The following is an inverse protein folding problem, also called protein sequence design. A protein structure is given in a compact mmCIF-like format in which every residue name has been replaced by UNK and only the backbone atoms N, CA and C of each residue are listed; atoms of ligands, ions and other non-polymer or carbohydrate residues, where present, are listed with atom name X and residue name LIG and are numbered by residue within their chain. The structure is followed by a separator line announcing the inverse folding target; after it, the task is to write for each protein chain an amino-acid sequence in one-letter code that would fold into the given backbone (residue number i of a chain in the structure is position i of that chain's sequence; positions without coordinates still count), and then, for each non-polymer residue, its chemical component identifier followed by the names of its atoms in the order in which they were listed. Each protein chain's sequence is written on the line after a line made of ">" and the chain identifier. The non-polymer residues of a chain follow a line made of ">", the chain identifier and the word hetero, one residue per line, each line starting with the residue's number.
data_IF_931019518136
#
_entry.id   IF_931019518136
#
_cell.length_a   1.000
_cell.length_b   1.000
_cell.length_c   1.000
_cell.angle_alpha   90.00
_cell.angle_beta   90.00
_cell.angle_gamma   90.00
#
_symmetry.space_group_name_H-M   'P 1'
#
loop_
_entity.id
_entity.type
_entity.pdbx_description
1 polymer ?
#
# COMPACT_ATOMS: atom_id res chain seq x y z
N UNK A 1 -10.40 -0.98 -8.18
CA UNK A 1 -10.69 0.27 -7.58
C UNK A 1 -12.47 -0.28 -6.96
N UNK A 2 -13.47 -0.22 -7.23
CA UNK A 2 -14.93 -0.28 -7.23
C UNK A 2 -14.90 -1.62 -6.44
N UNK A 3 -14.68 -2.76 -6.26
CA UNK A 3 -14.57 -3.62 -5.80
C UNK A 3 -14.13 -3.87 -4.74
N UNK A 4 -12.59 -2.84 -4.61
CA UNK A 4 -12.17 -3.14 -3.30
C UNK A 4 -12.76 -1.80 -2.10
N UNK A 5 -13.12 -0.69 -2.60
CA UNK A 5 -14.31 -0.20 -2.21
C UNK A 5 -15.90 -1.00 -1.64
N UNK A 6 -16.13 -1.52 -2.00
CA UNK A 6 -17.50 -2.39 -1.83
C UNK A 6 -16.83 -3.23 -0.81
N UNK A 7 -15.69 -3.84 -0.79
CA UNK A 7 -15.44 -4.86 0.62
C UNK A 7 -14.71 -4.28 1.88
N UNK A 8 -14.25 -2.41 1.62
CA UNK A 8 -14.37 -1.76 2.60
C UNK A 8 -15.00 -1.64 3.60
N UNK A 9 -16.67 -0.96 2.78
CA UNK A 9 -18.04 -0.65 3.07
C UNK A 9 -18.49 -2.21 3.75
N UNK A 10 -18.13 -3.18 3.35
CA UNK A 10 -19.05 -4.54 3.51
C UNK A 10 -19.39 -4.41 5.08
N UNK A 11 -20.53 -5.06 5.67
CA UNK A 11 -21.29 -4.79 6.82
C UNK A 11 -20.22 -6.30 7.45
N UNK A 12 -20.25 -7.60 7.02
CA UNK A 12 -20.00 -8.72 7.43
C UNK A 12 -18.89 -9.29 6.57
N UNK A 13 -17.82 -8.11 7.09
CA UNK A 13 -16.49 -7.83 6.75
C UNK A 13 -15.20 -9.20 7.77
N UNK A 14 -14.56 -10.20 7.29
CA UNK A 14 -14.01 -10.81 8.57
C UNK A 14 -12.47 -10.02 8.74
N UNK A 15 -12.19 -9.87 9.99
CA UNK A 15 -11.24 -9.35 10.95
C UNK A 15 -9.88 -10.09 10.55
N UNK A 16 -9.67 -10.31 9.03
CA UNK A 16 -8.17 -10.89 9.26
C UNK A 16 -7.71 -10.20 7.57
N UNK A 17 -5.84 -10.59 8.23
CA UNK A 17 -5.48 -10.12 7.29
C UNK A 17 -5.48 -10.46 5.87
N UNK A 18 -6.03 -11.51 5.61
CA UNK A 18 -6.30 -11.70 3.80
C UNK A 18 -7.32 -10.71 3.77
N UNK A 19 -8.13 -11.00 3.90
CA UNK A 19 -9.44 -9.99 3.80
C UNK A 19 -9.48 -8.09 3.59
N UNK A 20 -8.63 -8.20 4.72
CA UNK A 20 -7.47 -6.59 4.56
C UNK A 20 -6.61 -6.24 3.31
N UNK A 21 -5.87 -7.59 3.36
CA UNK A 21 -4.67 -7.33 2.45
C UNK A 21 -5.43 -7.30 0.76
N UNK A 22 -6.59 -8.16 0.32
CA UNK A 22 -7.69 -8.04 -0.51
C UNK A 22 -8.35 -6.76 -1.09
N UNK A 23 -8.71 -6.72 0.51
CA UNK A 23 -9.51 -4.97 -0.39
C UNK A 23 -8.80 -3.93 -0.54
N UNK A 24 -7.28 -3.75 0.39
CA UNK A 24 -6.29 -2.86 -0.05
C UNK A 24 -5.68 -2.85 -1.66
N UNK A 25 -5.55 -4.20 -2.00
CA UNK A 25 -4.90 -4.60 -3.49
C UNK A 25 -6.08 -4.10 -4.36
N UNK A 26 -7.54 -4.06 -4.09
CA UNK A 26 -8.21 -4.03 -4.70
C UNK A 26 -8.57 -2.32 -4.84
N UNK A 27 -8.77 -1.59 -4.08
CA UNK A 27 -9.00 -0.55 -3.57
C UNK A 27 -7.77 0.54 -3.84
N UNK A 28 -6.67 0.38 -3.12
CA UNK A 28 -5.91 1.19 -3.99
C UNK A 28 -4.71 0.66 -4.81
N UNK A 29 -4.06 -0.59 -4.28
CA UNK A 29 -2.98 -1.20 -5.18
C UNK A 29 -3.37 -1.59 -6.51
N UNK A 30 -4.67 -1.75 -7.32
CA UNK A 30 -5.56 -1.84 -8.48
C UNK A 30 -4.87 -1.01 -9.16
N UNK A 31 -4.76 0.61 -8.69
CA UNK A 31 -4.62 1.92 -9.36
C UNK A 31 -3.08 2.48 -9.51
N UNK A 32 -2.49 2.13 -8.66
CA UNK A 32 -0.76 2.01 -8.15
C UNK A 32 -0.19 1.53 -9.61
N UNK A 33 -0.49 -0.13 -9.23
CA UNK A 33 -0.28 -0.96 -10.15
C UNK A 33 -0.67 -0.69 -12.08
N UNK A 34 -1.81 0.09 -11.88
CA UNK A 34 -2.28 0.41 -13.41
C UNK A 34 -1.23 1.76 -14.26
N UNK A 35 -0.74 2.30 -12.73
CA UNK A 35 0.00 3.79 -13.23
C UNK A 35 1.34 3.22 -13.91
N UNK A 36 2.00 1.84 -12.86
CA UNK A 36 3.83 1.52 -12.95
C UNK A 36 3.03 0.58 -14.43
N UNK A 37 2.23 -0.30 -15.02
CA UNK A 37 1.87 -0.66 -16.21
C UNK A 37 1.67 0.04 -17.18
N UNK A 38 1.00 1.19 -17.31
CA UNK A 38 1.15 2.08 -18.08
C UNK A 38 2.17 2.63 -18.40
N UNK A 39 2.91 2.83 -17.59
CA UNK A 39 4.48 3.70 -18.12
C UNK A 39 5.64 2.82 -18.61
N UNK A 40 5.59 1.46 -18.36
CA UNK A 40 6.26 0.18 -18.96
C UNK A 40 5.68 0.17 -20.36
N UNK A 41 4.13 0.12 -20.38
CA UNK A 41 3.62 -0.13 -22.15
C UNK A 41 4.01 0.76 -22.81
N UNK A 42 3.86 2.17 -22.12
CA UNK A 42 3.99 3.79 -22.85
C UNK A 42 5.52 3.67 -23.86
N UNK A 43 6.50 3.16 -22.62
CA UNK A 43 7.57 2.86 -23.11
C UNK A 43 8.04 1.69 -23.86
N UNK A 44 7.13 1.26 -24.36
CA UNK A 44 7.05 -0.19 -25.89
C UNK A 44 8.36 -0.81 -24.51
N UNK A 45 8.30 -1.46 -23.23
CA UNK A 45 8.67 -2.11 -22.54
C UNK A 45 8.16 -3.33 -22.76
N UNK A 46 9.28 -4.79 -22.27
CA UNK A 46 9.05 -6.02 -22.77
C UNK A 46 8.38 -6.22 -21.58
N UNK A 47 7.55 -7.89 -21.43
CA UNK A 47 6.79 -8.38 -20.84
C UNK A 47 7.24 -8.90 -19.52
N UNK A 48 8.36 -8.74 -19.29
CA UNK A 48 9.51 -9.06 -18.30
C UNK A 48 9.55 -7.85 -16.89
N UNK A 49 9.51 -6.51 -17.99
CA UNK A 49 9.27 -5.42 -17.30
C UNK A 49 7.71 -4.94 -16.74
N UNK A 50 6.46 -5.65 -17.35
CA UNK A 50 5.25 -5.18 -17.12
C UNK A 50 5.26 -6.61 -16.03
N UNK A 51 5.91 -7.35 -15.54
CA UNK A 51 5.87 -8.21 -14.50
C UNK A 51 6.57 -7.66 -13.41
N UNK A 52 7.93 -7.08 -13.67
CA UNK A 52 8.58 -6.11 -12.49
C UNK A 52 7.68 -4.81 -11.88
N UNK A 53 7.15 -3.94 -12.78
CA UNK A 53 5.99 -3.18 -12.61
C UNK A 53 4.53 -3.45 -11.80
N UNK A 54 4.65 -4.44 -12.56
CA UNK A 54 3.30 -5.07 -11.60
C UNK A 54 3.52 -5.70 -10.25
N UNK A 55 4.64 -6.31 -9.51
CA UNK A 55 4.92 -6.66 -8.24
C UNK A 55 5.58 -5.17 -7.54
N UNK A 56 6.19 -4.34 -8.16
CA UNK A 56 6.89 -3.42 -7.69
C UNK A 56 5.17 -2.00 -7.34
N UNK A 57 4.19 -2.48 -8.15
CA UNK A 57 3.19 -1.42 -7.68
C UNK A 57 2.10 -2.48 -7.07
N UNK A 58 2.01 -3.10 -6.94
CA UNK A 58 1.27 -4.08 -5.67
C UNK A 58 2.34 -4.25 -4.44
N UNK A 59 3.25 -4.27 -4.29
CA UNK A 59 3.97 -4.30 -2.93
C UNK A 59 3.66 -2.80 -1.97
N UNK A 60 4.00 -1.45 -3.29
CA UNK A 60 4.09 -0.10 -2.91
C UNK A 60 2.83 -0.34 -2.43
N UNK A 61 1.87 -0.46 -3.33
CA UNK A 61 0.44 0.07 -2.73
C UNK A 61 0.07 -0.42 -1.57
N UNK A 62 0.16 -1.81 -1.47
CA UNK A 62 0.00 -2.42 0.17
C UNK A 62 0.54 -1.89 0.92
N UNK A 63 1.84 -1.52 1.11
CA UNK A 63 2.89 -0.71 2.14
C UNK A 63 2.38 0.64 2.45
N UNK A 64 1.72 1.15 1.53
CA UNK A 64 1.12 2.37 1.72
C UNK A 64 -0.27 2.57 2.30
N UNK A 65 -1.13 1.32 2.23
CA UNK A 65 -2.62 1.54 2.94
C UNK A 65 -2.14 1.20 4.36
N UNK A 66 -1.00 0.06 4.50
CA UNK A 66 -0.22 -0.49 5.75
C UNK A 66 0.11 0.59 6.93
N UNK A 67 0.63 1.97 6.00
CA UNK A 67 0.98 2.84 6.52
C UNK A 67 0.36 4.16 6.67
N UNK A 68 -1.05 4.20 5.84
CA UNK A 68 -2.52 5.21 6.27
C UNK A 68 -2.59 4.23 7.05
N UNK A 69 -3.25 3.19 7.75
CA UNK A 69 -3.69 2.42 8.78
C UNK A 69 -2.69 2.73 10.16
N UNK A 70 -1.06 2.82 10.22
CA UNK A 70 -0.63 2.72 11.40
C UNK A 70 -0.38 4.59 11.61
N UNK A 71 -0.44 5.40 10.52
CA UNK A 71 -0.14 6.51 10.54
C UNK A 71 -1.83 7.10 11.64
N UNK A 72 -2.94 7.02 11.09
CA UNK A 72 -3.74 6.88 12.30
C UNK A 72 -4.50 6.77 13.42
N UNK A 73 -3.46 5.47 13.68
CA UNK A 73 -3.16 5.52 15.06
C UNK A 73 -2.21 6.11 15.65
N UNK A 74 -1.44 6.43 15.33
CA UNK A 74 0.03 7.23 15.50
C UNK A 74 0.29 8.70 15.40
N UNK A 75 -0.72 9.18 14.80
CA UNK A 75 -0.20 10.86 14.93
C UNK A 75 -1.14 11.50 15.35
N UNK A 76 -0.73 12.93 15.51
CA UNK A 76 -1.62 13.65 16.81
C UNK A 76 -2.57 14.38 15.66
N UNK A 77 -3.79 15.12 16.36
CA UNK A 77 -5.02 15.72 15.21
C UNK A 77 -3.96 16.83 14.29
N UNK A 78 -3.55 17.31 15.67
CA UNK A 78 -2.53 18.18 14.96
C UNK A 78 -1.35 18.63 13.73
N UNK A 79 -0.69 16.95 13.43
CA UNK A 79 -0.19 16.67 12.09
C UNK A 79 -0.99 16.48 11.51
N UNK A 80 -2.52 15.77 11.11
CA UNK A 80 -2.99 14.96 10.14
C UNK A 80 -4.15 15.86 9.62
N UNK A 81 -4.00 17.21 10.56
CA UNK A 81 -5.14 18.12 10.00
C UNK A 81 -6.56 17.41 10.18
N UNK A 82 -6.65 16.70 10.72
CA UNK A 82 -8.40 15.38 11.34
C UNK A 82 -8.26 14.77 12.44
N UNK A 83 -9.10 14.48 13.34
CA UNK A 83 -8.90 14.12 14.59
C UNK A 83 -8.40 12.36 14.03
N UNK A 84 -7.27 12.08 15.02
CA UNK A 84 -6.90 10.22 14.89
C UNK A 84 -7.93 9.29 15.74
N UNK A 85 -7.90 8.26 14.79
CA UNK A 85 -8.27 7.18 15.14
C UNK A 85 -10.26 7.33 14.36
N UNK A 86 -9.56 7.94 13.08
CA UNK A 86 -11.10 8.47 12.57
C UNK A 86 -11.35 6.96 11.77
N UNK A 87 -10.47 6.07 11.45
CA UNK A 87 -10.92 4.44 11.39
C UNK A 87 -11.48 3.89 11.96
N UNK A 88 -10.82 3.76 13.13
CA UNK A 88 -11.47 2.89 14.57
C UNK A 88 -12.95 3.68 14.86
N UNK A 89 -13.66 4.77 14.83
CA UNK A 89 -14.74 5.42 14.89
C UNK A 89 -15.94 5.28 13.80
N UNK A 90 -14.57 5.37 12.66
CA UNK A 90 -15.74 4.81 11.36
C UNK A 90 -16.38 3.47 11.51
N UNK A 91 -15.59 2.39 12.33
CA UNK A 91 -15.93 1.05 12.76
C UNK A 91 -14.84 0.22 11.22
N UNK A 92 -14.01 1.10 10.63
CA UNK A 92 -13.09 0.13 9.20
C UNK A 92 -12.15 -0.47 9.85
N UNK A 93 -11.64 -1.40 9.58
CA UNK A 93 -11.12 -2.74 9.37
C UNK A 93 -9.91 -2.26 9.07
N UNK A 94 -8.38 -1.95 10.10
CA UNK A 94 -7.23 -1.81 9.91
C UNK A 94 -5.96 -2.77 10.27
N UNK A 95 -4.88 -2.77 9.65
CA UNK A 95 -3.71 -3.91 9.86
C UNK A 95 -3.40 -3.78 11.63
N UNK A 96 -3.13 -2.54 12.02
CA UNK A 96 -2.81 -2.02 13.63
C UNK A 96 -3.92 -3.21 14.32
N UNK A 97 -5.85 -3.34 13.83
CA UNK A 97 -6.41 -3.76 14.53
C UNK A 97 -6.34 -5.16 14.48
N UNK A 98 -6.25 -5.33 13.60
CA UNK A 98 -5.94 -7.27 13.16
C UNK A 98 -4.77 -8.03 13.55
N UNK A 99 -3.78 -7.38 13.11
CA UNK A 99 -2.70 -8.13 13.67
C UNK A 99 -1.35 -7.33 14.51
N UNK A 100 -2.09 -6.39 15.14
CA UNK A 100 -0.86 -5.42 15.66
C UNK A 100 -0.04 -4.28 15.19
N UNK A 101 0.18 -3.43 16.17
CA UNK A 101 0.62 -2.24 15.24
C UNK A 101 2.31 -2.50 15.13
N UNK A 102 3.13 -3.39 16.17
CA UNK A 102 4.39 -3.90 15.42
C UNK A 102 4.25 -4.55 14.92
N UNK A 103 3.33 -5.96 14.43
CA UNK A 103 3.34 -6.22 12.80
C UNK A 103 2.94 -5.91 11.89
N UNK A 104 2.15 -4.92 11.85
CA UNK A 104 1.43 -3.95 10.82
C UNK A 104 3.21 -3.42 10.19
N UNK A 105 3.81 -2.53 11.46
CA UNK A 105 5.71 -2.21 10.92
C UNK A 105 5.98 -3.05 9.56
N UNK A 106 6.19 -4.25 10.57
CA UNK A 106 6.87 -5.21 9.88
C UNK A 106 7.02 -5.37 8.94
N UNK A 107 5.33 -5.91 8.47
CA UNK A 107 4.72 -5.82 7.50
C UNK A 107 4.83 -4.85 6.29
N UNK A 108 4.73 -3.51 6.44
CA UNK A 108 4.72 -2.52 5.76
C UNK A 108 6.27 -2.36 5.24
N UNK A 109 7.53 -2.35 6.23
CA UNK A 109 8.84 -2.94 5.63
C UNK A 109 9.26 -3.90 4.91
N UNK A 110 8.26 -5.20 5.08
CA UNK A 110 8.42 -6.14 4.22
C UNK A 110 7.90 -6.12 2.79
N UNK A 111 6.74 -5.57 2.53
CA UNK A 111 6.82 -5.08 1.10
C UNK A 111 7.63 -4.01 1.09
N UNK A 112 8.06 -3.16 1.21
CA UNK A 112 8.86 -2.41 0.85
C UNK A 112 9.90 -2.99 0.11
N UNK A 113 10.81 -3.81 1.06
CA UNK A 113 11.93 -4.54 0.84
C UNK A 113 11.74 -5.66 -0.26
N UNK A 114 10.14 -6.46 -0.71
CA UNK A 114 9.94 -6.44 -2.04
C UNK A 114 9.31 -5.83 -3.24
N UNK A 115 9.09 -4.68 -3.16
CA UNK A 115 9.48 -3.59 -4.00
C UNK A 115 10.47 -2.75 -4.83
N UNK A 116 11.50 -2.92 -3.81
CA UNK A 116 13.17 -2.71 -3.96
C UNK A 116 13.66 -3.71 -4.89
N UNK A 117 13.60 -4.96 -4.13
CA UNK A 117 13.69 -6.02 -5.67
C UNK A 117 12.70 -6.36 -6.80
N UNK A 118 12.04 -5.90 -6.69
CA UNK A 118 10.98 -5.52 -8.10
C UNK A 118 11.31 -4.72 -9.12
N UNK A 119 12.04 -3.42 -8.64
CA UNK A 119 12.11 -2.33 -9.15
C UNK A 119 13.32 -2.16 -9.91
N UNK A 120 14.75 -3.66 -9.89
CA UNK A 120 15.78 -3.56 -10.36
C UNK A 120 15.79 -3.62 -11.78
N UNK A 121 15.05 -4.75 -12.69
CA UNK A 121 14.51 -4.89 -14.07
C UNK A 121 14.14 -3.33 -14.25
N UNK A 122 13.83 -2.52 -13.68
CA UNK A 122 13.08 -1.14 -14.02
C UNK A 122 13.57 0.05 -13.79
N UNK A 123 15.15 0.13 -13.27
CA UNK A 123 16.36 0.66 -13.06
C UNK A 123 17.86 0.54 -13.11
N UNK A 124 18.38 0.79 -13.57
CA UNK A 124 19.67 0.49 -13.96
C UNK A 124 20.67 1.28 -12.50
N UNK A 125 19.96 1.57 -11.77
CA UNK A 125 20.74 2.02 -10.50
C UNK A 125 19.61 2.70 -9.43
N UNK A 126 19.19 2.41 -8.07
CA UNK A 126 18.65 3.28 -7.14
C UNK A 126 17.72 4.46 -7.68
N UNK A 127 16.73 4.51 -8.47
CA UNK A 127 16.37 5.97 -8.78
C UNK A 127 14.95 6.48 -8.47
N UNK A 128 14.29 7.23 -8.93
CA UNK A 128 12.97 7.25 -8.52
C UNK A 128 11.85 6.23 -8.05
N UNK A 129 11.89 5.01 -8.50
CA UNK A 129 10.97 4.28 -8.06
C UNK A 129 11.10 4.00 -6.69
N UNK A 130 12.51 3.72 -6.32
CA UNK A 130 12.92 3.20 -4.99
C UNK A 130 12.78 4.29 -4.17
N UNK A 131 13.22 5.11 -4.29
CA UNK A 131 12.94 6.41 -3.97
C UNK A 131 11.55 6.88 -3.15
N UNK A 132 10.44 6.62 -4.08
CA UNK A 132 8.98 6.81 -3.74
C UNK A 132 8.40 5.45 -3.17
N UNK A 133 9.56 4.52 -3.73
CA UNK A 133 8.90 3.41 -2.34
C UNK A 133 9.29 3.27 -0.66
N UNK A 134 10.66 4.02 -0.55
CA UNK A 134 10.61 4.21 0.72
C UNK A 134 9.79 5.08 1.18
N UNK A 135 10.04 6.21 0.52
CA UNK A 135 9.14 7.41 1.30
C UNK A 135 7.44 7.26 1.42
N UNK A 136 6.89 5.92 0.83
CA UNK A 136 5.68 5.54 1.29
C UNK A 136 5.29 4.72 2.43
N UNK A 137 6.52 4.97 3.33
CA UNK A 137 6.61 4.44 4.56
C UNK A 137 7.72 5.08 5.64
N UNK A 138 7.78 6.04 4.79
CA UNK A 138 9.12 7.17 5.95
C UNK A 138 8.09 8.08 6.06
N UNK A 139 6.96 8.85 5.60
CA UNK A 139 6.15 9.98 5.39
C UNK A 139 5.25 9.90 6.79
N UNK A 140 5.57 11.21 7.52
CA UNK A 140 4.64 11.11 8.49
C UNK A 140 3.49 12.00 8.69
N UNK A 141 3.08 11.82 7.48
CA UNK A 141 1.80 12.96 7.12
C UNK A 141 1.07 12.02 5.97
#
# INVERSE_FOLDING_TARGET
>A
MVGGQVLDIAADRPANEGYLTRTHRLKTGALIRAACRMGVIAAGGSLELLRAADTYGEAVGLAFQITDDILDVLSTPAQMGKPTGADERAGRLTFPAVIGLGQSKSLAAERIEHALQAVSPLESRPGPLAALARYSIERRT
#
